data_IF_386344001562
#
_entry.id   IF_386344001562
#
_cell.length_a   1.000
_cell.length_b   1.000
_cell.length_c   1.000
_cell.angle_alpha   90.00
_cell.angle_beta   90.00
_cell.angle_gamma   90.00
#
_symmetry.space_group_name_H-M   'P 1'
#
loop_
_entity.id
_entity.type
_entity.pdbx_description
1 polymer ?
#
# COMPACT_ATOMS: atom_id res chain seq x y z
N UNK A 1 2.15 -6.43 14.56
CA UNK A 1 1.84 -5.41 13.38
C UNK A 1 0.92 -6.85 12.50
N UNK A 2 -0.33 -6.95 12.44
CA UNK A 2 -0.98 -7.91 11.57
C UNK A 2 -1.76 -6.95 10.62
N UNK A 3 -0.54 -6.91 9.13
CA UNK A 3 -1.34 -6.64 8.52
C UNK A 3 -2.75 -6.95 7.71
N UNK A 4 -3.73 -5.81 7.27
CA UNK A 4 -4.83 -6.43 7.39
C UNK A 4 -5.06 -6.83 5.53
N UNK A 5 -5.63 -7.83 5.45
CA UNK A 5 -5.73 -8.59 4.28
C UNK A 5 -7.32 -8.17 3.90
N UNK A 6 -7.78 -7.88 2.63
CA UNK A 6 -8.57 -7.48 2.07
C UNK A 6 -9.07 -8.15 0.66
N UNK A 7 -9.95 -8.84 0.72
CA UNK A 7 -10.21 -9.45 -0.90
C UNK A 7 -10.65 -8.07 -1.47
N UNK A 8 -10.64 -8.16 -2.81
CA UNK A 8 -10.62 -6.98 -4.02
C UNK A 8 -12.80 -6.98 -3.68
N UNK A 9 -13.48 -7.55 -3.77
CA UNK A 9 -14.75 -7.23 -3.77
C UNK A 9 -15.30 -6.67 -1.69
N UNK A 10 -14.85 -7.17 -1.66
CA UNK A 10 -14.75 -6.29 0.09
C UNK A 10 -14.15 -4.97 0.36
N UNK A 11 -13.26 -4.76 -0.11
CA UNK A 11 -12.45 -3.41 -0.02
C UNK A 11 -13.00 -2.52 -1.03
N UNK A 12 -13.98 -3.06 -2.21
CA UNK A 12 -14.45 -2.24 -2.89
C UNK A 12 -15.89 -1.42 -1.85
N UNK A 13 -16.68 -2.45 -1.25
CA UNK A 13 -17.69 -2.34 -0.33
C UNK A 13 -17.12 -1.45 0.83
N UNK A 14 -15.93 -1.35 1.53
CA UNK A 14 -15.91 -0.73 2.43
C UNK A 14 -14.40 0.37 2.15
N UNK A 15 -14.38 0.71 1.01
CA UNK A 15 -13.01 1.48 0.63
C UNK A 15 -12.79 2.25 1.51
N UNK A 16 -13.41 2.91 2.18
CA UNK A 16 -13.12 4.53 2.97
C UNK A 16 -12.85 4.25 4.39
N UNK A 17 -13.49 2.95 4.87
CA UNK A 17 -13.10 2.38 6.03
C UNK A 17 -11.28 1.91 6.06
N UNK A 18 -10.93 1.11 4.77
CA UNK A 18 -9.93 0.56 4.37
C UNK A 18 -9.05 1.80 4.37
N UNK A 19 -9.36 3.39 3.70
CA UNK A 19 -8.27 3.97 3.55
C UNK A 19 -8.34 4.89 4.37
N UNK A 20 -9.66 4.35 5.66
CA UNK A 20 -8.95 5.64 6.94
C UNK A 20 -8.01 4.52 7.84
N UNK A 21 -7.83 2.87 7.70
CA UNK A 21 -6.91 2.35 8.44
C UNK A 21 -5.54 2.34 7.63
N UNK A 22 -5.67 2.82 6.65
CA UNK A 22 -3.99 2.91 6.00
C UNK A 22 -3.55 3.89 6.74
N UNK A 23 -4.07 5.15 7.47
CA UNK A 23 -2.77 5.91 8.10
C UNK A 23 -2.09 5.31 9.20
N UNK A 24 -2.63 3.83 9.75
CA UNK A 24 -1.99 3.10 11.11
C UNK A 24 -1.16 2.10 10.71
N UNK A 25 -1.87 1.66 9.82
CA UNK A 25 -1.44 -0.20 9.15
C UNK A 25 -1.56 0.24 7.72
N UNK A 26 -0.71 -0.51 7.10
CA UNK A 26 -0.76 -0.76 5.42
C UNK A 26 -1.82 -1.88 4.98
N UNK A 27 -2.38 -1.84 4.41
CA UNK A 27 -3.67 -2.31 3.89
C UNK A 27 -3.41 -3.49 2.68
N UNK A 28 -3.64 -4.59 2.75
CA UNK A 28 -3.09 -5.41 1.65
C UNK A 28 -4.58 -5.74 0.85
N UNK A 29 -4.71 -5.52 -0.58
CA UNK A 29 -5.76 -6.03 -1.33
C UNK A 29 -4.95 -7.77 -2.00
N UNK A 30 -6.01 -8.59 -2.29
CA UNK A 30 -5.87 -9.82 -2.46
C UNK A 30 -6.67 -10.41 -3.45
N UNK A 31 -6.63 -10.93 -4.74
CA UNK A 31 -7.58 -11.17 -6.12
C UNK A 31 -7.05 -12.58 -5.35
N UNK A 32 -8.03 -13.24 -4.81
CA UNK A 32 -8.71 -14.67 -4.77
C UNK A 32 -7.43 -14.69 -3.23
N UNK A 33 -6.26 -15.73 -4.03
CA UNK A 33 -5.18 -16.12 -2.91
C UNK A 33 -3.72 -15.53 -3.17
N UNK A 34 -3.91 -14.24 -3.73
CA UNK A 34 -3.07 -13.36 -4.37
C UNK A 34 -2.75 -12.21 -4.06
N UNK A 35 -2.03 -11.73 -3.33
CA UNK A 35 -1.84 -10.38 -3.40
C UNK A 35 -1.17 -9.37 -4.39
N UNK A 36 -2.06 -8.30 -4.95
CA UNK A 36 -2.03 -7.84 -5.83
C UNK A 36 -1.59 -6.22 -5.50
N UNK A 37 -2.05 -5.84 -4.48
CA UNK A 37 -1.74 -4.18 -4.29
C UNK A 37 -1.97 -4.03 -2.74
N UNK A 38 -1.05 -3.20 -2.59
CA UNK A 38 -0.89 -2.67 -1.29
C UNK A 38 -1.51 -0.99 -1.15
N UNK A 39 -2.66 -0.80 0.39
CA UNK A 39 -2.88 0.84 0.19
C UNK A 39 -2.06 1.20 1.39
N UNK A 40 -1.56 2.44 1.46
CA UNK A 40 -0.88 3.31 2.33
C UNK A 40 -0.79 4.42 2.49
N UNK A 41 -0.73 5.29 3.03
CA UNK A 41 -0.69 6.80 3.75
C UNK A 41 -0.33 7.32 2.41
N UNK A 42 -0.92 8.52 2.23
CA UNK A 42 -0.15 9.57 1.02
C UNK A 42 1.57 9.71 1.71
N UNK A 43 1.73 9.80 2.88
CA UNK A 43 2.93 10.16 3.51
C UNK A 43 4.25 8.87 3.51
N UNK A 44 3.52 7.89 3.65
CA UNK A 44 4.51 6.96 3.22
C UNK A 44 4.85 6.65 1.88
N UNK A 45 3.74 6.72 1.09
CA UNK A 45 4.05 6.99 -0.86
C UNK A 45 4.66 8.03 -0.87
N UNK A 46 5.12 9.19 -0.54
CA UNK A 46 5.85 9.96 -0.98
C UNK A 46 6.96 9.43 -0.81
N UNK A 47 7.10 9.36 0.75
CA UNK A 47 8.60 8.78 1.20
C UNK A 47 9.03 7.64 0.56
N UNK A 48 8.16 6.48 0.07
CA UNK A 48 8.51 5.92 -1.21
C UNK A 48 9.24 6.03 -2.62
N UNK A 49 8.22 7.25 -2.76
CA UNK A 49 8.58 7.68 -3.95
C UNK A 49 10.09 8.28 -4.22
N UNK A 50 10.81 9.17 -3.00
CA UNK A 50 11.80 9.78 -2.79
C UNK A 50 12.90 8.70 -2.45
N UNK A 51 12.99 7.92 -1.78
CA UNK A 51 13.40 6.88 -1.67
C UNK A 51 13.94 6.37 -3.02
N UNK A 52 12.78 5.51 -3.83
CA UNK A 52 12.98 5.61 -5.44
C UNK A 52 13.85 5.87 -6.28
N UNK A 53 13.22 7.61 -6.07
CA UNK A 53 14.11 8.90 -6.98
C UNK A 53 15.88 8.23 -6.21
N UNK A 54 15.58 8.89 -5.45
CA UNK A 54 17.66 8.04 -4.84
C UNK A 54 18.02 7.22 -5.40
N UNK A 55 17.31 6.49 -5.26
CA UNK A 55 18.71 4.53 -5.67
C UNK A 55 18.29 4.76 -6.85
N UNK A 56 17.46 5.63 -8.12
CA UNK A 56 17.86 5.74 -9.45
C UNK A 56 18.77 6.79 -10.14
N UNK A 57 19.28 7.50 -9.15
CA UNK A 57 20.76 8.21 -9.40
C UNK A 57 21.79 7.83 -9.08
N UNK A 58 21.48 6.89 -7.90
CA UNK A 58 22.90 5.84 -7.85
C UNK A 58 23.51 5.17 -8.58
N UNK A 59 23.06 4.46 -9.63
CA UNK A 59 23.32 3.65 -10.65
C UNK A 59 23.92 4.41 -11.67
N UNK A 60 24.53 5.28 -11.79
CA UNK A 60 25.81 5.80 -12.86
C UNK A 60 27.18 6.03 -11.77
N UNK A 61 27.68 4.53 -12.31
CA UNK A 61 29.00 4.37 -11.67
C UNK A 61 29.77 3.16 -12.94
#
# INVERSE_FOLDING_TARGET
MTIKEWKIAEAKAKLSEMVASSVEEPQLLYNRKKPVAAVISIEEYEEFMAFKQTQKKKTMA
#
